data_IF_044508403765
#
_entry.id   IF_044508403765
#
_cell.length_a   1.000
_cell.length_b   1.000
_cell.length_c   1.000
_cell.angle_alpha   90.00
_cell.angle_beta   90.00
_cell.angle_gamma   90.00
#
_symmetry.space_group_name_H-M   'P 1'
#
loop_
_entity.id
_entity.type
_entity.pdbx_description
1 polymer ?
#
# COMPACT_ATOMS: atom_id res chain seq x y z
N UNK A 1 0.09 5.43 8.87
CA UNK A 1 0.91 4.73 8.81
C UNK A 1 1.56 4.75 7.13
N UNK A 2 2.57 4.71 7.37
CA UNK A 2 3.65 5.29 5.56
C UNK A 2 3.73 3.99 5.15
N UNK A 3 3.50 3.36 4.57
CA UNK A 3 3.60 1.84 3.78
C UNK A 3 4.61 2.15 2.84
N UNK A 4 4.49 3.18 1.92
CA UNK A 4 6.17 4.09 0.90
C UNK A 4 6.61 4.11 1.79
N UNK A 5 7.62 4.21 2.68
CA UNK A 5 8.13 4.67 3.06
C UNK A 5 8.76 3.14 3.70
N UNK A 6 7.78 2.42 3.96
CA UNK A 6 8.17 0.71 4.08
C UNK A 6 9.40 0.01 3.45
N UNK A 7 8.40 0.44 2.19
CA UNK A 7 8.67 -0.23 0.75
C UNK A 7 10.22 0.12 0.11
N UNK A 8 10.13 2.04 0.37
CA UNK A 8 11.48 2.06 0.10
C UNK A 8 12.59 1.80 0.26
N UNK A 9 12.72 1.44 1.58
CA UNK A 9 13.97 1.42 2.55
C UNK A 9 14.13 -0.05 2.71
N UNK A 10 15.56 -0.59 2.90
CA UNK A 10 16.21 -1.18 3.78
C UNK A 10 17.02 -0.86 4.71
N UNK A 11 17.43 -1.56 5.91
CA UNK A 11 18.32 -1.32 7.18
C UNK A 11 19.80 -2.29 6.92
N UNK A 12 20.67 -1.07 6.97
CA UNK A 12 21.97 -1.73 6.92
C UNK A 12 22.62 -1.71 8.20
N UNK A 13 22.72 -2.77 8.62
CA UNK A 13 23.63 -2.87 10.14
C UNK A 13 25.21 -3.07 10.05
N UNK A 14 25.83 -2.20 10.12
CA UNK A 14 27.18 -2.36 9.41
C UNK A 14 27.92 -2.40 10.77
N UNK A 15 29.03 -3.43 11.00
CA UNK A 15 30.27 -3.12 12.07
C UNK A 15 31.20 -2.40 12.05
N UNK A 16 30.54 -1.52 13.48
CA UNK A 16 31.37 -0.38 13.58
C UNK A 16 33.22 -0.43 13.32
N UNK A 17 33.94 -1.58 13.76
CA UNK A 17 35.25 -1.88 13.76
C UNK A 17 35.90 -2.16 12.19
N UNK A 18 34.41 -2.41 11.10
CA UNK A 18 34.83 -3.43 9.65
C UNK A 18 33.17 -3.07 8.99
N UNK A 19 33.70 -2.10 8.39
CA UNK A 19 32.42 -1.57 7.64
C UNK A 19 31.92 -2.83 6.46
N UNK A 20 33.05 -3.50 5.84
CA UNK A 20 32.36 -4.24 5.05
C UNK A 20 31.50 -5.77 5.68
N UNK A 21 31.83 -5.45 7.10
CA UNK A 21 30.87 -6.76 7.25
C UNK A 21 29.79 -6.06 7.88
N UNK A 22 28.16 -6.50 7.27
CA UNK A 22 26.99 -5.82 7.43
C UNK A 22 26.28 -7.11 6.87
N UNK A 23 25.23 -6.79 7.78
CA UNK A 23 23.76 -7.36 6.82
C UNK A 23 22.36 -6.08 6.56
N UNK A 24 22.06 -6.88 5.78
CA UNK A 24 20.73 -5.48 5.83
C UNK A 24 19.21 -6.79 6.42
N UNK A 25 18.42 -5.75 6.35
CA UNK A 25 16.53 -6.27 6.68
C UNK A 25 15.90 -5.31 5.66
N UNK A 26 15.23 -5.81 4.96
CA UNK A 26 14.74 -5.45 3.47
C UNK A 26 12.90 -5.14 4.64
N UNK A 27 12.62 -5.66 5.91
CA UNK A 27 11.74 -5.33 6.55
C UNK A 27 11.57 -4.56 7.67
N UNK A 28 11.01 -3.39 7.80
CA UNK A 28 11.13 -2.13 9.23
C UNK A 28 10.64 -2.95 9.96
N UNK A 29 9.16 -4.16 10.06
CA UNK A 29 9.08 -4.90 10.98
C UNK A 29 10.32 -5.96 11.68
N UNK A 30 10.77 -6.47 10.77
CA UNK A 30 11.43 -7.19 10.96
C UNK A 30 13.06 -6.18 11.94
N UNK A 31 13.25 -5.31 11.09
CA UNK A 31 14.35 -4.29 12.32
C UNK A 31 13.79 -4.03 13.33
N UNK A 32 12.63 -3.54 13.36
CA UNK A 32 12.06 -3.15 14.66
C UNK A 32 12.43 -4.53 15.62
N UNK A 33 11.95 -5.11 15.30
CA UNK A 33 11.88 -6.67 16.49
C UNK A 33 13.52 -6.94 16.51
N UNK A 34 14.03 -6.78 15.49
CA UNK A 34 15.86 -6.89 16.21
C UNK A 34 16.15 -5.77 16.96
N UNK A 35 16.02 -4.91 16.69
CA UNK A 35 16.44 -3.38 17.26
C UNK A 35 15.41 -3.62 19.00
N UNK A 36 14.49 -3.89 19.13
CA UNK A 36 13.75 -4.43 20.52
C UNK A 36 14.60 -5.80 21.01
N UNK A 37 14.80 -6.55 20.70
CA UNK A 37 15.95 -7.73 21.10
C UNK A 37 17.14 -7.20 21.31
N UNK A 38 17.36 -7.00 20.75
CA UNK A 38 19.19 -6.76 21.09
C UNK A 38 19.42 -5.40 20.59
N UNK A 39 18.90 -4.02 20.50
CA UNK A 39 19.41 -2.81 20.38
C UNK A 39 20.39 -2.50 20.57
N UNK A 40 20.89 -2.56 22.12
CA UNK A 40 22.48 -2.40 22.89
C UNK A 40 23.71 -2.62 21.89
N UNK A 41 23.29 -4.01 21.45
CA UNK A 41 24.43 -4.87 20.68
C UNK A 41 24.43 -4.43 19.40
N UNK A 42 23.56 -4.38 18.56
CA UNK A 42 23.66 -3.76 17.37
C UNK A 42 24.16 -2.41 16.87
N UNK A 43 25.07 -2.34 15.58
CA UNK A 43 25.44 -1.14 15.37
C UNK A 43 24.01 0.10 15.10
N UNK A 44 24.25 1.15 14.88
CA UNK A 44 22.94 2.31 14.11
C UNK A 44 23.01 1.67 13.11
N UNK A 45 21.85 1.29 12.57
CA UNK A 45 21.18 1.02 11.37
C UNK A 45 21.41 2.33 10.27
N UNK A 46 21.86 2.41 9.42
CA UNK A 46 21.37 2.96 7.69
C UNK A 46 20.26 2.80 7.49
N UNK A 47 19.86 3.87 7.14
CA UNK A 47 18.52 3.70 6.40
C UNK A 47 19.06 3.50 4.81
N UNK A 48 18.97 2.82 3.91
CA UNK A 48 19.05 2.45 2.22
C UNK A 48 18.13 2.54 1.30
N UNK A 49 18.29 3.00 0.22
CA UNK A 49 17.18 2.90 -0.77
C UNK A 49 17.36 1.63 -1.32
N UNK A 50 15.79 0.94 -1.72
CA UNK A 50 15.50 -0.48 -2.54
C UNK A 50 14.94 0.39 -4.03
N UNK A 51 14.09 1.41 -3.94
CA UNK A 51 13.33 1.64 -5.08
C UNK A 51 13.35 3.31 -5.09
N UNK A 52 13.72 4.00 -6.01
CA UNK A 52 13.46 5.43 -6.21
C UNK A 52 12.11 6.34 -6.07
N UNK A 53 10.96 5.47 -6.52
CA UNK A 53 9.58 6.08 -6.16
C UNK A 53 9.00 5.16 -5.52
N UNK A 54 7.82 5.38 -4.92
CA UNK A 54 6.40 4.41 -4.99
C UNK A 54 5.50 5.48 -4.39
N UNK A 55 4.53 5.02 -4.71
CA UNK A 55 2.91 5.22 -4.62
C UNK A 55 1.50 4.41 -3.87
N UNK A 56 1.08 5.09 -3.14
CA UNK A 56 -0.25 4.83 -2.39
C UNK A 56 -1.21 4.93 -2.94
N UNK A 57 -2.37 4.34 -3.22
CA UNK A 57 -3.71 4.78 -3.27
C UNK A 57 -4.57 4.21 -1.96
N UNK A 58 -4.94 4.97 -1.39
CA UNK A 58 -5.88 4.25 -0.52
C UNK A 58 -7.29 4.56 -0.73
N UNK A 59 -7.75 2.89 -0.70
CA UNK A 59 -9.15 2.66 -1.18
C UNK A 59 -9.93 2.60 0.12
N UNK A 60 -10.99 3.60 0.11
CA UNK A 60 -11.82 3.85 1.16
C UNK A 60 -13.26 3.55 0.35
N UNK A 61 -14.24 3.40 1.31
CA UNK A 61 -15.54 3.26 1.20
C UNK A 61 -16.10 4.70 1.33
N UNK A 62 -17.04 4.95 0.35
CA UNK A 62 -17.52 6.47 0.79
C UNK A 62 -18.58 6.66 0.13
N UNK A 63 -19.54 7.70 0.32
CA UNK A 63 -20.38 8.01 -0.80
C UNK A 63 -20.67 8.87 -1.51
N UNK A 64 -21.41 9.34 -2.23
CA UNK A 64 -21.13 9.76 -3.71
C UNK A 64 -20.67 10.97 -3.67
N UNK A 65 -20.53 12.18 -2.73
CA UNK A 65 -19.54 13.06 -2.26
C UNK A 65 -18.38 12.95 -1.99
N UNK A 66 -17.90 11.63 -2.66
CA UNK A 66 -16.36 11.19 -1.81
C UNK A 66 -16.13 11.22 -0.44
N UNK A 67 -17.12 11.32 0.38
CA UNK A 67 -17.03 11.61 1.95
C UNK A 67 -16.52 10.21 2.23
N UNK A 68 -15.95 9.68 3.28
CA UNK A 68 -15.92 8.43 4.46
C UNK A 68 -17.00 8.28 4.28
N UNK A 69 -17.55 6.63 4.55
CA UNK A 69 -18.74 6.21 4.92
C UNK A 69 -18.43 5.06 5.30
N UNK A 70 -19.54 4.25 6.58
CA UNK A 70 -19.29 3.67 6.91
C UNK A 70 -20.69 2.53 6.24
N UNK A 71 -20.39 1.44 5.66
CA UNK A 71 -21.52 0.35 5.40
C UNK A 71 -21.17 -0.59 4.35
N UNK A 72 -21.65 -0.99 3.38
CA UNK A 72 -21.85 -1.64 2.44
C UNK A 72 -21.16 -3.23 2.63
N UNK A 73 -21.39 -3.93 1.63
CA UNK A 73 -20.77 -5.54 1.63
C UNK A 73 -19.91 -5.84 0.17
N UNK A 74 -18.78 -6.05 0.86
CA UNK A 74 -17.69 -6.57 -0.77
C UNK A 74 -18.22 -8.40 -1.06
N UNK A 75 -18.76 -8.49 -2.14
CA UNK A 75 -19.07 -9.21 -2.76
C UNK A 75 -18.57 -9.97 -4.04
N UNK A 76 -17.96 -8.69 -4.28
CA UNK A 76 -16.71 -9.30 -5.17
C UNK A 76 -15.56 -8.36 -5.51
N UNK A 77 -14.33 -8.86 -5.40
CA UNK A 77 -12.63 -7.76 -5.45
C UNK A 77 -11.81 -8.57 -6.60
N UNK A 78 -11.07 -8.41 -7.74
CA UNK A 78 -10.76 -8.63 -8.66
C UNK A 78 -9.42 -9.07 -7.83
N UNK A 79 -8.40 -10.14 -8.26
CA UNK A 79 -7.39 -10.67 -8.12
C UNK A 79 -6.29 -9.33 -8.44
N UNK A 80 -5.79 -9.52 -7.80
CA UNK A 80 -4.26 -8.27 -7.48
C UNK A 80 -3.33 -8.50 -9.08
N UNK A 81 -2.99 -7.71 -9.76
CA UNK A 81 -1.89 -7.48 -10.76
C UNK A 81 -0.43 -7.93 -10.46
N UNK A 82 0.20 -8.53 -11.46
CA UNK A 82 1.41 -7.98 -11.33
C UNK A 82 2.01 -6.83 -11.01
N UNK A 83 2.95 -6.87 -10.23
CA UNK A 83 3.90 -5.64 -9.85
C UNK A 83 2.83 -4.77 -8.65
N UNK A 84 1.44 -5.40 -8.33
CA UNK A 84 0.29 -4.72 -6.91
C UNK A 84 0.86 -5.22 -5.66
N UNK A 85 1.44 -4.23 -5.26
CA UNK A 85 1.69 -4.91 -3.56
C UNK A 85 -0.66 -4.25 -2.75
N UNK A 86 -0.85 -5.12 -2.42
CA UNK A 86 -2.21 -5.21 -1.70
C UNK A 86 -1.60 -5.39 -0.14
N UNK A 87 -2.19 -4.57 0.74
CA UNK A 87 -2.18 -4.42 2.08
C UNK A 87 -4.02 -4.23 2.51
N UNK A 88 -4.64 -5.29 2.58
CA UNK A 88 -5.99 -5.26 3.47
C UNK A 88 -5.95 -5.17 4.68
N UNK A 89 -7.30 -5.21 5.26
CA UNK A 89 -7.20 -5.67 6.83
C UNK A 89 -7.68 -7.22 6.90
N UNK A 90 -7.34 -8.15 5.83
CA UNK A 90 -7.74 -9.44 6.25
C UNK A 90 -8.83 -9.89 5.46
N UNK A 91 -9.50 -8.62 4.11
CA UNK A 91 -10.61 -9.03 3.69
C UNK A 91 -10.01 -10.97 3.13
N UNK A 92 -10.86 -11.69 3.23
CA UNK A 92 -11.03 -13.05 2.14
C UNK A 92 -12.06 -13.38 2.02
N UNK A 93 -12.27 -13.43 0.72
CA UNK A 93 -13.68 -13.67 0.24
C UNK A 93 -14.25 -14.96 0.06
N UNK A 94 -12.80 -15.45 -0.09
CA UNK A 94 -12.92 -17.30 -0.43
C UNK A 94 -11.90 -17.90 0.50
N UNK A 95 -12.75 -18.86 1.26
CA UNK A 95 -11.83 -19.82 2.32
C UNK A 95 -11.32 -20.71 1.48
N UNK A 96 -9.66 -21.14 0.94
CA UNK A 96 -9.25 -22.18 0.42
C UNK A 96 -9.33 -23.43 1.09
N UNK A 97 -9.68 -23.71 2.48
CA UNK A 97 -10.00 -24.85 3.13
C UNK A 97 -11.29 -25.42 3.00
N UNK A 98 -12.07 -24.81 2.79
CA UNK A 98 -13.16 -24.92 2.77
C UNK A 98 -13.84 -24.51 1.68
N UNK A 99 -13.39 -24.01 0.65
CA UNK A 99 -14.17 -23.38 -0.82
C UNK A 99 -15.29 -22.98 -0.90
N UNK A 100 -15.45 -22.25 0.48
CA UNK A 100 -16.58 -21.27 0.72
C UNK A 100 -16.20 -19.65 0.49
N UNK A 101 -17.37 -18.83 -0.29
CA UNK A 101 -17.01 -17.55 -0.46
C UNK A 101 -17.94 -16.99 0.46
N UNK A 102 -17.48 -15.95 0.67
CA UNK A 102 -17.74 -14.89 2.00
C UNK A 102 -17.95 -13.60 1.55
N UNK A 103 -19.52 -13.29 1.66
CA UNK A 103 -19.22 -11.48 2.08
C UNK A 103 -18.46 -10.89 2.67
N UNK A 104 -17.95 -10.27 2.74
CA UNK A 104 -17.35 -9.19 3.81
C UNK A 104 -17.98 -7.36 3.63
N UNK A 105 -18.39 -7.94 5.45
CA UNK A 105 -19.48 -6.59 5.41
C UNK A 105 -18.42 -5.67 5.96
N UNK A 106 -18.08 -4.31 5.72
CA UNK A 106 -17.35 -3.30 5.98
C UNK A 106 -17.99 -2.87 7.21
N UNK A 107 -16.93 -2.60 8.18
CA UNK A 107 -17.03 -1.95 9.47
C UNK A 107 -17.38 -0.66 9.60
N UNK A 108 -18.52 -0.25 9.54
CA UNK A 108 -18.59 1.34 9.91
C UNK A 108 -18.38 1.91 10.78
N UNK A 109 -17.67 1.68 12.06
CA UNK A 109 -17.99 2.47 13.41
C UNK A 109 -16.82 3.60 13.60
N UNK A 110 -15.51 3.09 12.68
CA UNK A 110 -14.23 3.48 12.91
C UNK A 110 -13.44 3.89 11.66
N UNK A 111 -13.50 3.30 10.93
CA UNK A 111 -12.58 3.44 9.97
C UNK A 111 -12.78 3.16 8.39
N UNK A 112 -13.12 4.13 7.37
CA UNK A 112 -13.43 3.76 6.06
C UNK A 112 -12.63 2.97 5.00
N UNK A 113 -11.46 2.65 5.48
CA UNK A 113 -10.42 2.05 4.42
C UNK A 113 -10.50 0.43 4.09
N UNK A 114 -10.70 0.05 2.77
CA UNK A 114 -10.89 -1.14 2.50
C UNK A 114 -9.36 -1.83 2.39
N UNK A 115 -8.75 -1.02 1.49
CA UNK A 115 -7.27 -1.24 1.30
C UNK A 115 -5.94 -0.22 1.03
N UNK A 116 -4.96 -0.70 1.32
CA UNK A 116 -3.61 0.11 0.76
C UNK A 116 -3.26 -0.17 -0.88
N UNK A 117 -3.37 0.02 -1.80
CA UNK A 117 -2.63 -0.18 -3.19
C UNK A 117 -1.67 0.63 -2.94
N UNK A 118 -0.71 -0.38 -4.06
CA UNK A 118 0.88 0.27 -3.81
C UNK A 118 1.55 -0.16 -5.03
N UNK A 119 2.87 0.49 -5.73
CA UNK A 119 3.35 0.18 -6.70
C UNK A 119 4.75 1.16 -6.45
N UNK A 120 5.59 0.66 -6.91
CA UNK A 120 7.21 0.74 -6.95
C UNK A 120 7.83 0.82 -8.17
N UNK A 121 8.46 1.81 -8.14
CA UNK A 121 9.76 1.92 -9.50
C UNK A 121 10.85 2.25 -9.40
N UNK A 122 11.27 2.58 -10.72
CA UNK A 122 12.85 3.40 -10.64
C UNK A 122 12.72 4.53 -11.08
N UNK A 123 11.55 5.50 -11.34
CA UNK A 123 11.04 7.18 -11.60
C UNK A 123 9.40 6.99 -10.93
N UNK A 124 9.30 8.15 -10.97
CA UNK A 124 7.67 8.58 -10.78
C UNK A 124 7.18 8.04 -11.56
N UNK A 125 7.48 8.56 -12.72
CA UNK A 125 6.36 8.40 -14.20
C UNK A 125 6.44 7.17 -14.25
N UNK A 126 7.18 5.70 -13.84
CA UNK A 126 7.46 4.14 -14.06
C UNK A 126 6.02 3.94 -12.83
N UNK A 127 6.50 4.76 -11.44
CA UNK A 127 5.74 4.26 -10.66
C UNK A 127 4.17 4.98 -10.52
N UNK A 128 4.00 5.56 -11.40
CA UNK A 128 2.46 6.44 -11.19
C UNK A 128 1.95 5.49 -12.73
N UNK A 129 2.61 5.20 -13.71
CA UNK A 129 2.15 4.70 -14.62
C UNK A 129 1.65 2.71 -14.38
N UNK A 130 2.50 2.39 -13.47
CA UNK A 130 1.68 1.22 -12.98
C UNK A 130 0.57 0.87 -11.92
N UNK A 131 0.52 2.20 -11.02
CA UNK A 131 -0.84 2.70 -10.33
C UNK A 131 -1.62 3.03 -11.36
N UNK A 132 -1.69 3.33 -12.29
CA UNK A 132 -2.82 3.28 -12.93
C UNK A 132 -3.41 2.09 -13.61
N UNK A 133 -2.59 1.31 -14.14
CA UNK A 133 -2.77 -0.20 -14.74
C UNK A 133 -3.16 -1.08 -13.12
N UNK A 134 -2.78 -0.82 -12.40
CA UNK A 134 -3.08 -1.02 -11.30
C UNK A 134 -4.74 -1.03 -10.55
N UNK A 135 -5.19 0.58 -10.76
CA UNK A 135 -6.28 1.01 -10.16
C UNK A 135 -7.12 0.63 -11.59
N UNK A 136 -7.25 0.54 -12.71
CA UNK A 136 -7.52 0.31 -14.02
C UNK A 136 -8.27 -1.16 -14.06
N UNK A 137 -6.94 -1.80 -13.54
CA UNK A 137 -7.67 -3.63 -13.61
C UNK A 137 -8.42 -4.12 -12.23
N UNK A 138 -8.35 -3.65 -10.75
CA UNK A 138 -8.91 -3.58 -9.60
C UNK A 138 -10.60 -3.13 -10.16
N UNK A 139 -11.03 -4.30 -9.89
CA UNK A 139 -12.98 -3.86 -10.00
C UNK A 139 -13.26 -4.41 -8.53
N UNK A 140 -14.54 -3.83 -7.80
CA UNK A 140 -14.61 -4.14 -6.70
C UNK A 140 -16.25 -4.11 -6.50
N UNK A 141 -17.10 -5.05 -6.59
CA UNK A 141 -18.60 -4.90 -6.41
C UNK A 141 -19.39 -5.40 -5.05
N UNK A 142 -20.61 -4.80 -4.37
CA UNK A 142 -21.28 -5.29 -3.46
C UNK A 142 -22.36 -4.29 -2.88
N UNK A 143 -23.30 -5.06 -2.53
CA UNK A 143 -24.22 -3.98 -2.20
C UNK A 143 -24.00 -2.89 -0.96
N UNK A 144 -25.00 -1.15 -1.68
CA UNK A 144 -24.34 -0.62 -0.95
C UNK A 144 -22.97 0.04 -1.06
N UNK A 145 -22.16 -0.91 -1.75
CA UNK A 145 -20.72 -0.33 -1.65
C UNK A 145 -20.45 0.95 -2.73
N UNK A 146 -19.65 1.88 -2.35
CA UNK A 146 -19.02 2.88 -3.03
C UNK A 146 -17.78 3.52 -2.85
N UNK A 147 -17.13 3.40 -3.85
CA UNK A 147 -15.11 3.51 -3.02
C UNK A 147 -14.32 4.94 -4.20
N UNK A 148 -13.60 5.22 -3.76
CA UNK A 148 -13.29 6.52 -3.98
C UNK A 148 -12.18 5.47 -5.21
N UNK A 149 -12.19 5.08 -5.73
CA UNK A 149 -11.13 4.16 -6.59
C UNK A 149 -11.38 4.49 -8.26
N UNK A 150 -12.26 5.18 -8.60
CA UNK A 150 -12.29 5.93 -9.70
C UNK A 150 -11.56 7.40 -9.64
N UNK A 151 -11.73 7.71 -8.54
CA UNK A 151 -11.18 9.26 -8.22
C UNK A 151 -9.51 9.08 -8.04
N UNK A 152 -9.26 7.93 -7.58
CA UNK A 152 -7.98 7.51 -7.88
C UNK A 152 -7.34 7.49 -8.94
N UNK A 153 -7.82 6.61 -9.80
CA UNK A 153 -7.83 6.50 -10.87
C UNK A 153 -7.53 7.94 -12.16
N UNK A 154 -8.53 8.41 -11.94
CA UNK A 154 -8.68 10.07 -12.58
C UNK A 154 -7.69 11.15 -12.34
N UNK A 155 -7.19 10.59 -10.91
CA UNK A 155 -6.01 11.87 -10.40
C UNK A 155 -4.85 11.53 -10.63
N UNK A 156 -4.47 9.97 -10.84
CA UNK A 156 -2.75 9.36 -10.94
C UNK A 156 -2.94 9.47 -12.49
N UNK A 157 -4.05 9.65 -13.48
CA UNK A 157 -3.71 9.56 -14.81
C UNK A 157 -3.94 11.33 -15.01
N UNK A 158 -4.34 12.26 -14.29
CA UNK A 158 -4.47 13.48 -14.23
C UNK A 158 -2.70 13.57 -14.25
N UNK A 159 -2.18 13.38 -13.05
CA UNK A 159 -0.29 13.71 -13.32
C UNK A 159 0.25 13.00 -14.06
N UNK A 160 0.28 11.95 -14.62
CA UNK A 160 1.05 11.50 -15.97
C UNK A 160 0.40 12.28 -16.99
N UNK A 161 -0.49 12.51 -17.42
CA UNK A 161 -1.18 13.71 -18.63
C UNK A 161 -0.80 14.86 -18.87
N UNK A 162 -0.66 15.71 -16.92
CA UNK A 162 -0.03 17.34 -17.02
C UNK A 162 0.80 17.21 -16.66
N UNK A 163 1.26 17.47 -14.90
CA UNK A 163 2.31 17.55 -14.66
C UNK A 163 3.15 16.41 -13.51
N UNK A 164 3.62 15.10 -13.64
CA UNK A 164 3.82 14.72 -13.05
C UNK A 164 5.28 14.58 -11.80
N UNK A 165 5.39 15.87 -11.52
CA UNK A 165 6.28 16.54 -10.60
C UNK A 165 5.33 17.45 -10.17
N UNK A 166 3.98 17.73 -9.98
CA UNK A 166 3.17 18.12 -9.37
C UNK A 166 2.97 17.58 -7.74
N UNK A 167 3.85 18.29 -6.76
CA UNK A 167 3.04 18.19 -5.65
C UNK A 167 1.92 18.18 -4.86
N UNK A 168 1.41 17.35 -4.66
CA UNK A 168 -0.47 17.57 -4.17
C UNK A 168 -0.04 17.94 -2.76
N UNK A 169 -0.83 19.17 -2.40
CA UNK A 169 -1.13 19.46 -0.73
C UNK A 169 -2.36 19.51 -0.39
N UNK A 170 -2.08 19.00 1.18
CA UNK A 170 -3.57 18.77 1.93
C UNK A 170 -4.16 19.91 2.34
N UNK A 171 -4.45 21.16 0.83
CA UNK A 171 -5.14 22.59 1.25
C UNK A 171 -6.55 22.05 0.85
#
# INVERSE_FOLDING_TARGET
>A
EHRVSELCYAMKFSNPENSEEYFTVESLVEAMVLLAAHGPQLPKPERIPRFNDSVEARLNATNDALQPNAGGQIEYWSDAIEGEIRDDPGISLHNPDTDVFMNYTLAGAYDSNIALLLTVGDSRESTYSAMADVLRATSMRGRDLHTNLEFHYGLVNWFLGNNINARPTTK
#
